data_IF_366069673363
#
_entry.id   IF_366069673363
#
_cell.length_a   1.000
_cell.length_b   1.000
_cell.length_c   1.000
_cell.angle_alpha   90.00
_cell.angle_beta   90.00
_cell.angle_gamma   90.00
#
_symmetry.space_group_name_H-M   'P 1'
#
loop_
_entity.id
_entity.type
_entity.pdbx_description
1 polymer ?
#
# COMPACT_ATOMS: atom_id res chain seq x y z
N UNK A 1 4.52 4.67 -10.14
CA UNK A 1 4.26 5.08 -9.19
C UNK A 1 6.05 5.49 -9.25
N UNK A 2 6.62 6.88 -9.55
CA UNK A 2 8.12 6.36 -10.01
C UNK A 2 8.66 7.04 -8.33
N UNK A 3 8.80 6.57 -7.46
CA UNK A 3 9.32 6.75 -6.68
C UNK A 3 10.02 5.55 -5.85
N UNK A 4 11.59 5.67 -5.78
CA UNK A 4 12.12 4.70 -5.10
C UNK A 4 11.59 4.36 -3.77
N UNK A 5 11.74 3.44 -3.15
CA UNK A 5 10.90 2.68 -2.32
C UNK A 5 11.61 3.10 -1.22
N UNK A 6 13.24 3.69 -1.07
CA UNK A 6 14.13 4.26 0.03
C UNK A 6 13.42 5.87 0.37
N UNK A 7 12.45 6.00 -0.07
CA UNK A 7 11.73 7.41 0.20
C UNK A 7 11.04 7.61 1.23
N UNK A 8 10.88 6.55 2.06
CA UNK A 8 9.63 6.36 3.15
C UNK A 8 10.66 6.74 4.30
N UNK A 9 11.49 7.37 4.43
CA UNK A 9 12.76 7.78 5.27
C UNK A 9 12.62 9.67 5.42
N UNK A 10 11.63 10.00 4.82
CA UNK A 10 11.08 11.82 4.89
C UNK A 10 10.13 11.60 5.78
N UNK A 11 9.30 10.79 5.73
CA UNK A 11 7.98 11.11 6.67
C UNK A 11 8.13 9.92 7.67
N UNK A 12 8.80 10.19 9.00
CA UNK A 12 8.83 9.13 10.19
C UNK A 12 7.61 8.52 10.80
N UNK A 13 6.76 9.76 10.76
CA UNK A 13 5.56 9.10 11.26
C UNK A 13 4.31 8.39 10.38
N UNK A 14 4.45 8.37 9.25
CA UNK A 14 4.07 7.99 8.21
C UNK A 14 4.94 6.09 8.28
N UNK A 15 6.01 6.48 8.50
CA UNK A 15 6.67 4.88 8.03
C UNK A 15 6.44 3.94 9.70
N UNK A 16 6.28 5.19 11.18
CA UNK A 16 6.16 4.52 11.89
C UNK A 16 5.10 3.42 12.21
N UNK A 17 3.61 4.32 11.51
CA UNK A 17 2.36 4.04 11.78
C UNK A 17 2.26 2.83 10.65
N UNK A 18 3.19 2.90 9.52
CA UNK A 18 2.68 1.52 8.74
C UNK A 18 3.70 0.46 9.20
N UNK A 19 4.83 0.71 9.87
CA UNK A 19 5.32 -0.36 10.55
C UNK A 19 4.46 -1.03 11.72
N UNK A 20 3.86 -0.27 12.53
CA UNK A 20 3.35 -0.84 14.01
C UNK A 20 2.07 -1.24 13.25
N UNK A 21 0.99 -0.80 11.80
CA UNK A 21 -0.12 -0.77 11.46
C UNK A 21 -0.21 -0.80 10.23
N UNK A 22 0.74 -2.14 9.83
CA UNK A 22 0.21 -1.69 8.40
C UNK A 22 -1.13 -2.15 7.22
N UNK A 23 -1.79 -3.14 8.24
CA UNK A 23 -3.26 -3.14 8.08
C UNK A 23 -4.17 -2.11 8.11
N UNK A 24 -3.70 -0.69 8.80
CA UNK A 24 -4.81 0.06 9.09
C UNK A 24 -3.89 1.12 8.34
N UNK A 25 -2.93 1.36 7.74
CA UNK A 25 -2.81 2.11 6.53
C UNK A 25 -3.13 1.47 5.39
N UNK A 26 -3.09 -0.15 5.05
CA UNK A 26 -3.73 0.02 3.76
C UNK A 26 -5.34 0.10 3.48
N UNK A 27 -6.01 -0.06 4.98
CA UNK A 27 -7.43 0.62 4.93
C UNK A 27 -7.39 1.41 4.62
N UNK A 28 -6.76 2.58 4.96
CA UNK A 28 -6.95 4.04 4.84
C UNK A 28 -6.53 4.57 3.27
N UNK A 29 -5.65 3.86 3.24
CA UNK A 29 -5.27 4.27 1.99
C UNK A 29 -6.18 3.57 0.45
N UNK A 30 -7.16 2.37 1.03
CA UNK A 30 -7.94 2.03 0.24
C UNK A 30 -9.19 2.67 0.17
N UNK A 31 -9.39 3.22 1.38
CA UNK A 31 -10.81 4.36 1.38
C UNK A 31 -10.48 4.97 0.75
N UNK A 32 -9.23 5.91 0.25
CA UNK A 32 -9.05 6.90 -0.34
C UNK A 32 -8.74 7.01 -2.10
N UNK A 33 -8.42 5.54 -2.36
CA UNK A 33 -8.09 4.89 -3.48
C UNK A 33 -9.84 4.79 -4.13
N UNK A 34 -10.84 4.10 -3.72
CA UNK A 34 -12.03 3.56 -4.46
C UNK A 34 -12.95 3.76 -3.16
N UNK A 35 -12.99 4.25 -2.13
CA UNK A 35 -14.30 4.45 -1.00
C UNK A 35 -14.21 3.53 -0.47
N UNK A 36 -13.66 2.20 -0.58
CA UNK A 36 -13.65 1.10 0.33
C UNK A 36 -14.01 1.29 2.06
N UNK A 37 -14.76 0.63 2.29
CA UNK A 37 -14.53 0.08 4.00
C UNK A 37 -13.29 -0.15 4.31
N UNK A 38 -12.53 1.01 5.15
CA UNK A 38 -11.67 1.18 5.79
C UNK A 38 -11.21 -0.45 6.71
N UNK A 39 -12.00 -0.40 7.97
CA UNK A 39 -12.58 -2.03 8.50
C UNK A 39 -12.60 -3.47 7.78
N UNK A 40 -12.91 -3.07 6.68
CA UNK A 40 -12.81 -4.28 5.39
C UNK A 40 -11.81 -4.64 4.80
N UNK A 41 -11.40 -3.68 4.51
CA UNK A 41 -9.93 -3.92 3.69
C UNK A 41 -8.52 -3.95 4.71
N UNK A 42 -8.62 -3.31 5.51
CA UNK A 42 -7.69 -4.11 7.15
C UNK A 42 -7.80 -5.50 7.15
N UNK A 43 -9.18 -6.14 7.68
CA UNK A 43 -9.69 -7.41 8.08
C UNK A 43 -9.01 -8.37 6.86
N UNK A 44 -9.30 -8.18 5.72
CA UNK A 44 -9.04 -8.87 4.16
C UNK A 44 -7.53 -8.97 4.11
N UNK A 45 -6.89 -7.04 4.59
CA UNK A 45 -5.57 -7.30 4.66
C UNK A 45 -4.81 -8.77 5.72
N UNK A 46 -5.18 -8.11 6.74
CA UNK A 46 -4.95 -9.45 8.20
C UNK A 46 -4.93 -10.73 7.88
N UNK A 47 -6.43 -11.14 6.88
CA UNK A 47 -7.14 -12.71 7.03
C UNK A 47 -5.67 -13.09 5.88
N UNK A 48 -5.43 -12.41 4.68
CA UNK A 48 -4.88 -12.76 3.36
C UNK A 48 -3.27 -12.60 3.85
N UNK A 49 -2.97 -12.00 5.33
CA UNK A 49 -1.68 -12.12 5.57
C UNK A 49 -1.27 -13.38 6.05
N UNK A 50 -2.42 -14.22 6.70
CA UNK A 50 -2.09 -15.35 7.54
C UNK A 50 -1.48 -16.68 6.54
N UNK A 51 -2.33 -16.19 5.17
CA UNK A 51 -2.05 -17.58 4.18
C UNK A 51 -1.32 -16.68 3.39
N UNK A 52 0.08 -15.83 3.82
CA UNK A 52 0.81 -14.88 2.60
C UNK A 52 0.28 -14.54 1.72
N UNK A 53 -1.10 -14.61 1.03
CA UNK A 53 -1.54 -13.74 -0.15
C UNK A 53 -1.90 -12.30 0.02
N UNK A 54 -1.89 -11.60 0.49
CA UNK A 54 -1.84 -9.99 1.19
C UNK A 54 -1.72 -9.64 -0.10
N UNK A 55 -0.26 -10.03 -1.07
CA UNK A 55 -0.29 -9.38 -2.21
C UNK A 55 -0.96 -8.88 -3.54
N UNK A 56 -1.93 -10.02 -3.25
CA UNK A 56 -2.91 -10.30 -4.71
C UNK A 56 -3.82 -8.85 -4.28
N UNK A 57 -4.67 -8.70 -2.95
CA UNK A 57 -5.17 -7.76 -2.62
C UNK A 57 -4.77 -6.14 -2.89
N UNK A 58 -2.77 -6.02 -2.18
CA UNK A 58 -2.18 -5.16 -2.96
C UNK A 58 -2.05 -4.88 -4.68
N UNK A 59 -1.84 -5.49 -5.25
CA UNK A 59 -1.45 -5.79 -6.83
C UNK A 59 -3.21 -4.96 -7.03
N UNK A 60 -4.07 -5.52 -7.09
CA UNK A 60 -5.69 -5.09 -7.31
C UNK A 60 -6.01 -3.72 -6.82
N UNK A 61 -6.00 -3.65 -5.38
CA UNK A 61 -5.83 -1.79 -4.70
C UNK A 61 -4.81 -0.88 -5.71
N UNK A 62 -3.96 -1.18 -5.99
CA UNK A 62 -2.49 -0.31 -6.47
C UNK A 62 -2.92 -0.40 -7.94
N UNK A 63 -3.60 -1.14 -8.39
CA UNK A 63 -4.62 -1.22 -10.12
C UNK A 63 -5.68 -0.77 -9.90
N UNK A 64 -6.56 -0.29 -8.76
CA UNK A 64 -7.47 0.92 -8.53
C UNK A 64 -7.09 2.29 -8.60
N UNK A 65 -5.65 2.30 -7.75
CA UNK A 65 -5.11 3.96 -7.91
C UNK A 65 -4.66 4.01 -8.89
N UNK A 66 -4.28 3.38 -9.63
CA UNK A 66 -3.26 3.64 -11.02
C UNK A 66 -4.94 3.96 -12.20
N UNK A 67 -5.37 3.08 -12.13
CA UNK A 67 -6.58 3.70 -13.10
C UNK A 67 -7.70 4.50 -12.82
N UNK A 68 -7.21 5.13 -11.21
CA UNK A 68 -7.95 6.17 -11.02
C UNK A 68 -7.21 7.95 -11.19
N UNK A 69 -6.16 7.30 -11.29
CA UNK A 69 -4.62 9.04 -11.06
C UNK A 69 -4.16 8.83 -12.78
N UNK A 70 -4.80 7.45 -13.68
CA UNK A 70 -4.02 7.25 -14.81
C UNK A 70 -2.53 6.99 -14.80
N UNK A 71 -2.38 6.35 -13.98
CA UNK A 71 -0.46 6.36 -14.26
C UNK A 71 -0.21 4.98 -14.70
N UNK A 72 0.83 5.44 -15.40
CA UNK A 72 2.05 4.36 -15.91
C UNK A 72 2.30 2.77 -15.33
N UNK A 73 1.71 1.78 -15.69
CA UNK A 73 1.89 0.51 -15.04
C UNK A 73 3.32 0.25 -14.68
N UNK A 74 3.50 -0.08 -13.39
CA UNK A 74 4.46 -0.35 -12.63
C UNK A 74 4.90 -1.91 -12.70
N UNK A 75 6.15 -2.46 -13.13
CA UNK A 75 6.56 -4.16 -13.32
C UNK A 75 6.56 -4.82 -11.66
N UNK A 76 6.98 -3.45 -10.90
CA UNK A 76 7.48 -4.13 -9.44
C UNK A 76 6.55 -5.03 -8.71
N UNK A 77 5.13 -5.25 -9.23
CA UNK A 77 4.19 -5.93 -8.65
C UNK A 77 4.20 -7.86 -8.20
N UNK A 78 5.75 -7.65 -8.01
CA UNK A 78 5.97 -9.05 -8.00
C UNK A 78 7.58 -9.42 -7.18
N UNK A 79 8.01 -8.29 -6.86
CA UNK A 79 9.51 -8.59 -5.82
C UNK A 79 8.71 -9.03 -4.42
N UNK A 80 9.07 -10.34 -3.94
CA UNK A 80 8.52 -11.27 -2.77
C UNK A 80 9.89 -10.47 -1.95
N UNK A 81 10.59 -10.31 -2.09
CA UNK A 81 11.87 -9.75 -1.33
C UNK A 81 12.02 -8.49 -0.61
N UNK A 82 11.11 -7.32 -1.82
CA UNK A 82 11.37 -6.52 -1.18
C UNK A 82 9.90 -6.22 -0.97
N UNK A 83 8.49 -6.71 -0.91
CA UNK A 83 7.18 -6.54 -0.11
C UNK A 83 7.73 -7.02 1.03
N UNK A 84 8.62 -7.94 1.70
CA UNK A 84 8.46 -8.86 2.72
C UNK A 84 9.91 -7.59 3.40
N UNK A 85 10.63 -7.14 3.01
CA UNK A 85 11.44 -6.21 3.63
C UNK A 85 10.58 -4.70 3.54
N UNK A 86 10.04 -4.16 2.99
CA UNK A 86 9.51 -3.11 2.36
C UNK A 86 7.94 -2.68 2.41
N UNK A 87 7.68 -4.11 2.85
CA UNK A 87 5.94 -3.62 2.49
C UNK A 87 5.32 -2.29 2.97
N UNK A 88 6.09 -1.99 4.55
CA UNK A 88 5.14 -0.61 4.84
C UNK A 88 5.43 0.66 4.30
N UNK A 89 6.91 0.16 3.45
CA UNK A 89 7.36 1.71 2.92
C UNK A 89 6.83 1.99 2.03
N UNK A 90 6.08 0.42 0.95
CA UNK A 90 5.71 1.08 -0.22
C UNK A 90 4.16 1.47 0.27
N UNK A 91 3.31 0.92 1.21
CA UNK A 91 2.06 1.27 1.54
C UNK A 91 1.91 2.90 2.11
N UNK A 92 2.91 3.25 2.55
CA UNK A 92 4.02 4.60 2.74
C UNK A 92 3.88 5.66 1.80
N UNK A 93 4.33 5.01 0.87
CA UNK A 93 4.24 5.90 -0.97
C UNK A 93 3.18 5.84 -1.44
N UNK A 94 2.08 5.01 -1.27
CA UNK A 94 0.95 5.31 -1.50
C UNK A 94 0.15 6.23 -1.28
N UNK A 95 -0.03 6.27 0.73
CA UNK A 95 -0.28 7.25 1.49
C UNK A 95 0.03 8.72 1.35
N UNK A 96 1.57 9.20 1.00
CA UNK A 96 2.37 10.11 0.19
C UNK A 96 1.47 10.65 -1.04
N UNK A 97 1.61 9.58 -2.03
CA UNK A 97 0.89 10.12 -3.42
C UNK A 97 -1.16 10.15 -3.16
N UNK A 98 -1.53 9.35 -2.41
CA UNK A 98 -2.98 9.78 -1.89
C UNK A 98 -3.11 11.02 -1.28
N UNK A 99 -2.08 11.66 -0.27
CA UNK A 99 -1.92 13.02 0.00
C UNK A 99 -1.54 14.30 -0.72
N UNK A 100 -1.12 14.31 -1.87
CA UNK A 100 -0.68 14.75 -2.68
C UNK A 100 -1.35 15.09 -3.60
N UNK A 101 -1.84 14.20 -3.98
CA UNK A 101 -3.52 14.81 -4.73
C UNK A 101 -4.80 14.34 -4.55
#
# INVERSE_FOLDING_TARGET
>A
MVKSLFGCADDWNSCCYGFWCTPCLFGSNAKKIDDSNCFLMCLGYTCLAQFSTHWLLHCMKQKSLRDKFNLREDPNCGDCLTTFCCGPCALCQEAHFLKAN
#
